data_IF_832307329953
#
_entry.id   IF_832307329953
#
_cell.length_a   1.000
_cell.length_b   1.000
_cell.length_c   1.000
_cell.angle_alpha   90.00
_cell.angle_beta   90.00
_cell.angle_gamma   90.00
#
_symmetry.space_group_name_H-M   'P 1'
#
loop_
_entity.id
_entity.type
_entity.pdbx_description
1 polymer ?
#
# COMPACT_ATOMS: atom_id res chain seq x y z
N UNK A 1 -0.93 29.02 -21.87
CA UNK A 1 -1.82 28.46 -22.01
C UNK A 1 -2.21 27.00 -21.36
N UNK A 2 -3.68 27.01 -20.86
CA UNK A 2 -4.16 26.08 -20.44
C UNK A 2 -4.91 25.52 -21.15
N UNK A 3 -4.37 24.11 -21.25
CA UNK A 3 -5.23 22.69 -21.33
C UNK A 3 -5.65 21.94 -20.82
N UNK A 4 -6.90 23.10 -19.89
CA UNK A 4 -7.98 21.67 -19.14
C UNK A 4 -8.29 20.46 -19.75
N UNK A 5 -8.15 19.72 -19.63
CA UNK A 5 -8.31 18.04 -19.93
C UNK A 5 -9.64 18.31 -18.77
N UNK A 6 -10.56 17.93 -19.46
CA UNK A 6 -11.97 17.81 -18.68
C UNK A 6 -12.53 16.00 -19.45
N UNK A 7 -12.03 15.41 -18.34
CA UNK A 7 -12.55 13.77 -18.66
C UNK A 7 -13.79 13.86 -17.72
N UNK A 8 -14.83 14.28 -19.19
CA UNK A 8 -16.36 13.80 -18.74
C UNK A 8 -16.79 12.37 -18.81
N UNK A 9 -16.12 11.29 -17.66
CA UNK A 9 -16.44 10.17 -17.68
C UNK A 9 -17.92 10.04 -17.71
N UNK A 10 -18.70 9.52 -18.21
CA UNK A 10 -19.90 9.13 -18.20
C UNK A 10 -20.19 7.77 -17.61
N UNK A 11 -20.84 7.88 -16.55
CA UNK A 11 -21.38 6.41 -15.73
C UNK A 11 -22.08 6.00 -16.21
N UNK A 12 -21.72 4.80 -17.68
CA UNK A 12 -22.39 3.46 -17.76
C UNK A 12 -23.04 2.40 -16.60
N UNK A 13 -24.03 2.72 -16.25
CA UNK A 13 -24.55 2.06 -14.72
C UNK A 13 -25.12 1.04 -15.89
N UNK A 14 -24.57 -0.42 -15.72
CA UNK A 14 -25.14 -1.45 -16.06
C UNK A 14 -25.93 -1.88 -14.88
N UNK A 15 -27.29 -1.32 -14.40
CA UNK A 15 -27.96 -2.28 -13.40
C UNK A 15 -28.86 -3.43 -13.90
N UNK A 16 -27.77 -4.79 -13.39
CA UNK A 16 -28.78 -5.58 -13.65
C UNK A 16 -29.41 -6.36 -12.54
N UNK A 17 -30.75 -6.27 -12.97
CA UNK A 17 -31.93 -6.67 -12.13
C UNK A 17 -32.17 -8.71 -12.62
N UNK A 18 -31.96 -9.25 -11.68
CA UNK A 18 -31.64 -10.45 -11.52
C UNK A 18 -33.50 -10.83 -10.78
N UNK A 19 -34.66 -10.81 -11.25
CA UNK A 19 -35.23 -11.85 -10.44
C UNK A 19 -34.84 -13.03 -10.45
N UNK A 20 -34.88 -14.09 -9.38
CA UNK A 20 -33.77 -15.09 -8.47
C UNK A 20 -34.23 -16.37 -9.14
N UNK A 21 -33.42 -17.05 -8.83
CA UNK A 21 -33.27 -18.70 -8.81
C UNK A 21 -32.37 -19.07 -8.07
N UNK A 22 -32.26 -20.41 -7.88
CA UNK A 22 -31.97 -21.32 -6.65
C UNK A 22 -30.47 -21.28 -6.48
N UNK A 23 -30.05 -21.33 -4.81
CA UNK A 23 -28.74 -21.30 -4.55
C UNK A 23 -28.07 -23.03 -5.14
N UNK A 24 -27.06 -23.03 -5.63
CA UNK A 24 -26.14 -24.01 -5.53
C UNK A 24 -24.72 -23.38 -4.81
N UNK A 25 -24.44 -23.99 -3.66
CA UNK A 25 -23.46 -23.66 -2.99
C UNK A 25 -22.22 -23.88 -3.11
N UNK A 26 -21.55 -23.03 -3.48
CA UNK A 26 -19.96 -23.56 -4.01
C UNK A 26 -19.70 -22.68 -4.96
N UNK A 27 -19.36 -21.53 -5.15
CA UNK A 27 -18.43 -20.75 -6.51
C UNK A 27 -19.45 -19.59 -6.50
N UNK A 28 -19.46 -18.03 -5.52
CA UNK A 28 -20.57 -17.22 -6.07
C UNK A 28 -20.16 -16.38 -7.50
N UNK A 29 -21.09 -17.09 -8.71
CA UNK A 29 -20.78 -16.46 -10.19
C UNK A 29 -20.79 -14.93 -9.90
N UNK A 30 -20.96 -14.18 -9.01
CA UNK A 30 -20.82 -12.64 -9.46
C UNK A 30 -19.76 -12.04 -9.90
N UNK A 31 -20.10 -11.64 -11.35
CA UNK A 31 -18.97 -11.30 -12.09
C UNK A 31 -18.16 -10.17 -11.25
N UNK A 32 -17.34 -9.79 -11.32
CA UNK A 32 -16.66 -8.96 -10.98
C UNK A 32 -17.20 -6.96 -11.50
N UNK A 33 -17.48 -6.35 -10.32
CA UNK A 33 -18.07 -4.74 -11.12
C UNK A 33 -18.84 -4.31 -9.63
N UNK A 34 -19.64 -3.22 -9.75
CA UNK A 34 -20.16 -2.35 -9.35
C UNK A 34 -21.73 -2.88 -9.18
N UNK A 35 -22.14 -2.91 -8.03
CA UNK A 35 -23.41 -3.60 -7.80
C UNK A 35 -23.94 -2.51 -6.44
N UNK A 36 -25.57 -2.81 -6.32
CA UNK A 36 -26.27 -1.92 -5.61
C UNK A 36 -27.43 -2.51 -4.95
N UNK A 37 -27.65 -2.62 -3.70
CA UNK A 37 -29.16 -2.99 -3.00
C UNK A 37 -29.78 -2.31 -2.29
N UNK A 38 -30.32 -2.27 -1.01
CA UNK A 38 -31.17 -1.62 -0.63
C UNK A 38 -30.12 -1.11 0.54
N UNK A 39 -28.88 -1.39 1.19
CA UNK A 39 -28.23 -0.98 2.13
C UNK A 39 -27.40 -0.03 1.37
N UNK A 40 -26.44 -0.26 -0.05
CA UNK A 40 -25.58 0.78 -0.71
C UNK A 40 -25.36 0.35 -1.69
N UNK A 41 -23.84 0.05 -2.64
CA UNK A 41 -23.85 0.38 -3.23
C UNK A 41 -22.29 -0.64 -2.75
N UNK A 42 -21.67 -1.50 -3.63
CA UNK A 42 -20.88 -1.88 -3.11
C UNK A 42 -19.77 -3.05 -4.53
N UNK A 43 -19.06 -3.12 -4.30
CA UNK A 43 -17.70 -3.88 -5.27
C UNK A 43 -17.72 -5.26 -4.70
N UNK A 44 -17.40 -5.77 -6.03
CA UNK A 44 -17.15 -7.52 -5.78
C UNK A 44 -15.89 -7.26 -6.98
N UNK A 45 -14.89 -8.04 -6.16
CA UNK A 45 -13.52 -8.19 -7.35
C UNK A 45 -13.36 -8.96 -8.68
N UNK A 46 -12.60 -9.62 -8.86
CA UNK A 46 -12.51 -11.04 -10.07
C UNK A 46 -12.15 -12.27 -9.22
N UNK A 47 -11.98 -12.09 -7.80
CA UNK A 47 -12.00 -13.03 -7.03
C UNK A 47 -13.11 -13.81 -6.42
N UNK A 48 -14.37 -12.80 -6.76
CA UNK A 48 -15.44 -12.73 -5.92
C UNK A 48 -15.27 -12.44 -4.65
N UNK A 49 -14.26 -11.62 -4.29
CA UNK A 49 -14.40 -11.25 -2.75
C UNK A 49 -15.40 -9.60 -2.53
N UNK A 50 -15.47 -8.89 -1.32
CA UNK A 50 -16.31 -7.86 -1.46
C UNK A 50 -15.15 -6.94 -0.32
N UNK A 51 -14.61 -5.93 -0.90
CA UNK A 51 -13.22 -5.19 -0.20
C UNK A 51 -14.44 -4.37 1.58
N UNK A 52 -13.85 -4.49 2.66
CA UNK A 52 -14.29 -4.28 3.57
C UNK A 52 -13.71 -4.04 4.42
N UNK A 53 -13.98 -2.24 5.14
CA UNK A 53 -13.31 -1.68 6.05
C UNK A 53 -11.80 -1.54 5.63
N UNK A 54 -11.80 -1.11 3.89
CA UNK A 54 -10.41 -0.65 3.93
C UNK A 54 -10.66 0.11 2.00
N UNK A 55 -9.26 1.00 1.87
CA UNK A 55 -9.29 1.58 0.58
C UNK A 55 -9.41 0.57 -0.48
N UNK A 56 -9.68 0.38 -1.84
CA UNK A 56 -9.64 -0.41 -2.55
C UNK A 56 -9.49 0.70 -4.27
N UNK A 57 -9.02 0.30 -5.02
CA UNK A 57 -8.33 1.10 -6.28
C UNK A 57 -9.42 0.48 -7.54
N UNK A 58 -9.88 0.60 -8.13
CA UNK A 58 -10.88 0.33 -8.63
C UNK A 58 -10.75 0.81 -10.33
N UNK A 59 -10.27 0.77 -11.29
CA UNK A 59 -9.49 0.83 -12.70
C UNK A 59 -11.04 0.08 -14.03
N UNK A 60 -10.72 0.77 -15.26
CA UNK A 60 -11.35 -0.34 -16.25
C UNK A 60 -10.44 -0.77 -16.90
N UNK A 61 -10.87 -2.07 -16.64
CA UNK A 61 -10.22 -3.23 -17.18
C UNK A 61 -10.00 -3.63 -19.03
N UNK A 62 -11.02 -2.94 -19.57
CA UNK A 62 -11.38 -2.95 -20.85
C UNK A 62 -10.38 -2.16 -21.48
N UNK A 63 -9.92 -0.77 -20.58
CA UNK A 63 -9.77 0.41 -21.71
C UNK A 63 -8.05 0.80 -20.99
N UNK A 64 -7.38 -0.13 -20.08
CA UNK A 64 -5.88 0.13 -19.46
C UNK A 64 -6.27 1.72 -18.74
N UNK A 65 -7.57 2.14 -18.59
CA UNK A 65 -7.10 3.23 -17.93
C UNK A 65 -6.98 3.68 -16.25
N UNK A 66 -6.75 4.60 -16.01
CA UNK A 66 -6.42 5.38 -14.12
C UNK A 66 -7.49 4.38 -13.54
N UNK A 67 -6.89 3.95 -12.44
CA UNK A 67 -8.02 3.32 -11.35
C UNK A 67 -7.92 4.93 -10.67
N UNK A 68 -9.46 4.71 -10.07
CA UNK A 68 -9.79 5.11 -8.84
C UNK A 68 -9.40 4.76 -7.35
N UNK A 69 -9.65 5.50 -6.63
CA UNK A 69 -9.65 4.80 -5.22
C UNK A 69 -10.85 5.33 -4.44
N UNK A 70 -11.52 3.96 -3.91
CA UNK A 70 -12.49 4.25 -2.89
C UNK A 70 -12.35 3.44 -1.95
N UNK A 71 -13.46 3.72 -1.07
CA UNK A 71 -13.11 3.51 0.69
C UNK A 71 -14.28 2.33 0.77
N UNK A 72 -14.59 1.16 1.18
CA UNK A 72 -15.66 0.14 1.49
C UNK A 72 -15.33 0.06 3.33
N UNK A 73 -17.07 0.39 3.96
CA UNK A 73 -17.34 0.49 5.14
C UNK A 73 -16.85 -1.05 6.19
N UNK A 74 -17.30 -1.11 7.15
CA UNK A 74 -17.10 -2.29 7.78
C UNK A 74 -17.91 -3.50 6.58
N UNK A 75 -19.29 -3.36 6.44
CA UNK A 75 -20.49 -4.15 6.12
C UNK A 75 -19.85 -4.40 4.34
N UNK A 76 -18.69 -3.30 4.01
CA UNK A 76 -18.82 -3.29 2.41
C UNK A 76 -19.03 -2.63 1.57
N UNK A 77 -20.35 -1.69 2.20
CA UNK A 77 -20.81 -0.74 1.29
C UNK A 77 -19.53 0.88 1.35
N UNK A 78 -20.17 1.41 -0.07
CA UNK A 78 -18.93 2.31 -0.34
C UNK A 78 -19.43 3.83 0.13
N UNK A 79 -18.51 4.09 0.89
CA UNK A 79 -18.85 5.58 1.41
C UNK A 79 -18.57 6.27 0.21
N UNK A 80 -19.67 7.05 0.37
CA UNK A 80 -20.08 8.47 -0.74
C UNK A 80 -19.46 10.03 -0.47
N UNK A 81 -19.26 10.08 0.80
CA UNK A 81 -19.19 11.44 0.76
C UNK A 81 -18.32 11.91 2.06
N UNK A 82 -17.40 12.58 2.79
CA UNK A 82 -17.15 12.72 3.99
C UNK A 82 -15.46 12.59 3.90
N UNK A 83 -14.96 12.23 5.27
CA UNK A 83 -13.62 11.70 5.66
C UNK A 83 -13.56 10.87 5.94
N UNK A 84 -13.05 10.03 5.47
CA UNK A 84 -12.55 8.55 6.21
C UNK A 84 -10.81 8.49 6.36
N UNK A 85 -10.65 7.97 7.47
CA UNK A 85 -9.44 7.64 8.01
C UNK A 85 -8.32 9.21 7.25
N UNK A 86 -8.68 10.04 7.35
CA UNK A 86 -8.15 11.37 7.26
C UNK A 86 -8.23 11.57 5.34
N UNK A 87 -8.64 10.86 5.10
CA UNK A 87 -8.68 10.80 3.41
C UNK A 87 -9.98 11.45 2.49
N UNK A 88 -10.42 12.65 2.05
CA UNK A 88 -12.01 12.87 1.64
C UNK A 88 -12.22 12.25 0.49
N UNK A 89 -13.51 12.08 0.76
CA UNK A 89 -14.00 11.66 -0.79
C UNK A 89 -15.17 12.27 -1.24
N UNK A 90 -15.03 12.38 -3.01
CA UNK A 90 -16.27 12.72 -3.17
C UNK A 90 -17.71 12.74 -3.18
N UNK A 91 -18.48 12.84 -4.24
CA UNK A 91 -20.17 12.35 -4.00
C UNK A 91 -20.22 10.82 -4.28
N UNK A 92 -19.30 10.63 -5.32
CA UNK A 92 -19.19 9.39 -5.96
C UNK A 92 -18.47 8.41 -5.22
N UNK A 93 -18.19 8.73 -4.07
CA UNK A 93 -17.05 7.78 -3.02
C UNK A 93 -15.45 7.55 -4.03
N UNK A 94 -15.24 8.37 -4.52
CA UNK A 94 -13.50 8.83 -5.25
C UNK A 94 -12.67 9.53 -4.38
N UNK A 95 -11.55 8.97 -3.88
CA UNK A 95 -10.62 9.75 -3.04
C UNK A 95 -10.51 10.71 -4.04
N UNK A 96 -10.69 12.16 -2.82
CA UNK A 96 -10.02 13.50 -3.48
C UNK A 96 -9.00 14.07 -2.54
N UNK A 97 -8.28 14.98 -3.44
CA UNK A 97 -7.09 15.67 -2.70
C UNK A 97 -7.33 17.09 -2.89
N UNK A 98 -7.78 17.91 -2.19
CA UNK A 98 -7.71 19.70 -3.03
C UNK A 98 -9.16 19.52 -4.04
N UNK A 99 -10.34 18.24 -3.79
CA UNK A 99 -11.62 18.59 -4.95
C UNK A 99 -11.15 18.20 -5.68
N UNK A 100 -9.36 17.05 -6.26
CA UNK A 100 -9.27 16.44 -7.39
C UNK A 100 -9.18 15.10 -7.14
N UNK A 101 -9.58 14.48 -7.91
CA UNK A 101 -9.95 12.72 -7.88
C UNK A 101 -8.42 12.12 -7.94
N UNK A 102 -7.84 11.11 -6.93
CA UNK A 102 -6.53 10.58 -7.70
C UNK A 102 -6.62 9.57 -8.13
N UNK A 103 -5.86 9.62 -9.05
CA UNK A 103 -5.93 8.29 -10.01
C UNK A 103 -4.62 7.62 -9.95
N UNK A 104 -4.21 6.38 -10.54
CA UNK A 104 -3.05 5.93 -10.47
C UNK A 104 -3.14 4.45 -11.99
N UNK A 105 -2.34 4.42 -12.49
CA UNK A 105 -1.88 3.53 -13.51
C UNK A 105 -2.92 2.27 -13.07
N UNK A 106 -4.08 1.78 -13.81
CA UNK A 106 -4.30 0.28 -13.53
C UNK A 106 -3.46 -0.72 -13.73
N UNK A 107 -2.32 -1.18 -12.61
CA UNK A 107 -1.75 -2.49 -12.78
C UNK A 107 -2.58 -3.67 -12.80
N UNK A 108 -2.97 -4.58 -13.84
CA UNK A 108 -3.17 -6.01 -13.46
C UNK A 108 -2.17 -6.65 -12.99
N UNK A 109 -2.05 -6.59 -11.63
CA UNK A 109 -1.25 -7.31 -10.47
C UNK A 109 -1.76 -8.66 -10.75
N UNK A 110 -2.59 -9.55 -11.25
CA UNK A 110 -3.42 -10.35 -11.32
C UNK A 110 -2.99 -11.27 -12.19
N UNK A 111 -2.36 -10.93 -13.52
CA UNK A 111 -2.52 -11.58 -14.75
C UNK A 111 -0.88 -12.74 -14.27
N UNK A 112 -0.56 -13.15 -13.16
CA UNK A 112 0.12 -14.07 -13.07
C UNK A 112 -0.35 -14.74 -11.46
N UNK A 113 -1.11 -16.32 -11.43
CA UNK A 113 -1.55 -17.25 -11.07
C UNK A 113 -0.88 -17.16 -9.57
N UNK A 114 -1.90 -18.05 -8.68
CA UNK A 114 -2.14 -18.40 -7.27
C UNK A 114 -0.94 -18.38 -6.50
N UNK A 115 -1.01 -18.19 -4.91
CA UNK A 115 -0.63 -17.61 -3.85
C UNK A 115 0.39 -18.89 -3.27
N UNK A 116 1.30 -18.99 -4.45
CA UNK A 116 2.19 -19.73 -4.06
C UNK A 116 3.77 -18.45 -3.42
N UNK A 117 4.32 -18.92 -2.87
CA UNK A 117 5.45 -17.90 -2.49
C UNK A 117 6.47 -17.61 -3.58
N UNK A 118 6.21 -16.96 -4.90
CA UNK A 118 6.97 -16.40 -5.63
C UNK A 118 8.56 -15.87 -4.95
N UNK A 119 9.18 -16.26 -4.83
CA UNK A 119 10.43 -15.42 -5.02
C UNK A 119 10.45 -14.66 -5.95
N UNK A 120 11.00 -13.30 -6.18
CA UNK A 120 11.56 -12.74 -7.22
C UNK A 120 13.29 -13.08 -7.85
N UNK A 121 13.36 -12.89 -8.90
CA UNK A 121 14.74 -13.22 -9.55
C UNK A 121 16.13 -13.64 -8.63
N UNK A 122 15.61 -12.63 -7.49
CA UNK A 122 16.89 -12.85 -6.22
C UNK A 122 16.44 -13.70 -5.00
N UNK A 123 15.37 -14.51 -5.31
CA UNK A 123 14.80 -15.25 -4.01
C UNK A 123 14.35 -15.28 -2.86
N UNK A 124 13.77 -13.46 -3.26
CA UNK A 124 12.56 -13.08 -1.97
C UNK A 124 11.30 -13.21 -2.72
N UNK A 125 10.26 -13.14 -1.09
CA UNK A 125 8.88 -13.58 -1.55
C UNK A 125 8.24 -11.91 -1.67
N UNK A 126 7.82 -12.44 -3.46
CA UNK A 126 7.36 -11.45 -3.81
C UNK A 126 5.95 -11.20 -3.06
N UNK A 127 5.68 -9.93 -2.05
CA UNK A 127 4.15 -9.64 -1.48
C UNK A 127 3.41 -8.92 -2.63
N UNK A 128 2.32 -9.90 -3.47
CA UNK A 128 1.72 -9.57 -4.27
C UNK A 128 0.50 -9.35 -4.09
N UNK A 129 -0.20 -9.57 -3.11
CA UNK A 129 -1.19 -9.96 -2.07
C UNK A 129 -1.34 -10.16 -0.99
N UNK A 130 -2.64 -9.12 -0.46
CA UNK A 130 -3.11 -8.75 0.74
C UNK A 130 -3.62 -10.87 1.32
N UNK A 131 -2.70 -11.53 1.90
CA UNK A 131 -3.20 -12.40 2.94
C UNK A 131 -3.50 -11.85 4.24
N UNK A 132 -4.29 -11.42 4.89
CA UNK A 132 -4.95 -10.93 5.98
C UNK A 132 -5.00 -12.04 6.66
N UNK A 133 -4.81 -13.42 6.90
CA UNK A 133 -4.83 -14.08 7.82
C UNK A 133 -3.37 -14.90 7.43
N UNK A 134 -2.47 -14.30 6.39
CA UNK A 134 -1.09 -14.76 6.90
C UNK A 134 -0.54 -13.85 7.62
N UNK A 135 -0.91 -12.23 7.61
CA UNK A 135 -0.11 -11.45 8.71
C UNK A 135 -0.59 -11.76 10.07
N UNK A 136 -1.94 -12.26 10.33
CA UNK A 136 -1.99 -12.77 11.08
C UNK A 136 -1.34 -13.93 11.96
N UNK A 137 -1.04 -14.49 11.19
CA UNK A 137 -0.17 -15.91 11.27
C UNK A 137 1.62 -15.38 11.68
N UNK A 138 1.89 -14.43 11.28
CA UNK A 138 3.12 -13.76 11.41
C UNK A 138 3.26 -12.81 12.31
N UNK A 139 2.15 -12.41 12.17
CA UNK A 139 2.33 -11.17 14.08
C UNK A 139 1.88 -12.09 14.85
N UNK A 140 1.24 -13.55 15.05
CA UNK A 140 1.39 -13.81 16.71
C UNK A 140 2.70 -13.78 17.54
N UNK A 141 2.20 -13.69 18.89
CA UNK A 141 2.87 -13.49 19.65
C UNK A 141 4.16 -11.36 19.75
N UNK A 142 3.42 -11.04 18.51
CA UNK A 142 4.69 -9.59 18.10
C UNK A 142 3.96 -8.89 17.66
N UNK A 143 4.62 -7.43 17.57
CA UNK A 143 4.21 -6.42 16.61
C UNK A 143 4.64 -6.51 15.41
N UNK A 144 3.90 -6.33 13.88
CA UNK A 144 4.00 -6.16 12.36
C UNK A 144 3.74 -4.77 12.38
N UNK A 145 4.72 -4.01 11.46
CA UNK A 145 4.12 -3.06 10.48
C UNK A 145 3.75 -3.70 8.88
N UNK A 146 2.80 -3.66 8.55
CA UNK A 146 2.30 -3.38 6.94
C UNK A 146 1.90 -2.19 6.16
N UNK A 147 3.28 -2.50 5.44
CA UNK A 147 2.80 -1.26 4.65
C UNK A 147 2.69 -1.35 3.03
N UNK A 148 1.25 -1.02 3.02
CA UNK A 148 0.58 -1.81 1.53
C UNK A 148 0.18 -0.55 0.32
N UNK A 149 1.56 -0.56 -0.17
CA UNK A 149 1.33 0.85 -1.12
C UNK A 149 0.50 0.56 -2.19
N UNK A 150 -0.35 -0.14 -2.86
CA UNK A 150 -1.67 -0.42 -3.01
C UNK A 150 -2.75 0.27 -2.85
N UNK A 151 -2.81 -0.13 -1.47
CA UNK A 151 -4.06 0.61 -0.72
C UNK A 151 -3.86 1.65 -0.56
N UNK A 152 -2.11 2.31 -0.55
CA UNK A 152 -2.34 3.44 0.48
C UNK A 152 -2.13 3.47 1.90
N UNK A 153 -1.93 2.65 2.35
CA UNK A 153 -2.19 2.08 3.80
C UNK A 153 -0.77 1.54 4.84
N UNK A 154 -0.62 2.50 5.63
CA UNK A 154 -0.38 1.38 7.07
C UNK A 154 -0.68 1.11 8.07
N UNK A 155 -0.31 -0.13 8.22
CA UNK A 155 -1.21 -0.83 9.45
C UNK A 155 -0.50 -1.55 10.36
N UNK A 156 -0.91 -1.51 11.34
CA UNK A 156 -0.46 -2.14 12.70
C UNK A 156 -0.96 -3.95 12.76
N UNK A 157 -0.29 -4.73 13.12
CA UNK A 157 -0.34 -5.79 13.32
C UNK A 157 -0.13 -5.85 14.94
N UNK A 158 -0.96 -6.69 15.43
CA UNK A 158 -0.28 -7.18 17.17
C UNK A 158 -1.19 -8.69 17.93
N UNK A 159 0.10 -9.40 18.37
CA UNK A 159 -0.58 -10.47 18.70
C UNK A 159 -1.67 -11.04 17.41
N UNK A 160 -1.65 -11.32 16.19
CA UNK A 160 -2.43 -11.58 15.27
C UNK A 160 -3.55 -11.08 15.29
N UNK A 161 -4.21 -9.60 15.41
CA UNK A 161 -4.73 -8.94 15.19
C UNK A 161 -4.07 -7.66 14.26
N UNK A 162 -4.83 -6.79 13.05
CA UNK A 162 -4.98 -5.63 12.78
C UNK A 162 -5.14 -4.39 13.79
N UNK A 163 -4.88 -3.88 14.17
CA UNK A 163 -5.00 -3.16 15.88
C UNK A 163 -5.31 -1.62 15.11
N UNK A 164 -4.87 -1.17 14.22
CA UNK A 164 -4.72 0.12 13.65
C UNK A 164 -4.68 -0.20 12.04
N UNK A 165 -4.88 1.03 11.16
CA UNK A 165 -5.29 0.93 10.17
C UNK A 165 -4.94 2.78 9.79
N UNK A 166 -4.18 3.05 9.07
CA UNK A 166 -3.75 4.17 8.73
C UNK A 166 -3.64 4.66 7.24
N UNK A 167 -4.69 5.79 6.62
CA UNK A 167 -3.97 6.29 5.32
C UNK A 167 -2.50 6.89 5.42
N UNK A 168 -1.76 6.19 3.96
CA UNK A 168 -0.26 6.80 3.89
C UNK A 168 -0.22 7.52 2.54
N UNK A 169 0.80 8.27 2.03
CA UNK A 169 1.42 8.38 0.64
C UNK A 169 2.99 7.98 0.80
N UNK A 170 3.20 8.00 -0.50
CA UNK A 170 4.36 7.10 -0.59
C UNK A 170 5.27 8.23 -1.69
N UNK A 171 6.22 7.51 -2.29
CA UNK A 171 7.25 8.30 -3.33
C UNK A 171 6.43 8.76 -4.26
N UNK A 172 6.68 9.45 -4.99
CA UNK A 172 6.38 9.66 -6.68
C UNK A 172 5.84 9.16 -7.62
N UNK A 173 6.93 7.71 -7.43
CA UNK A 173 6.79 6.63 -8.68
C UNK A 173 6.08 5.25 -7.60
N UNK A 174 5.13 4.66 -8.68
CA UNK A 174 5.12 3.38 -8.57
C UNK A 174 6.18 2.16 -8.77
N UNK A 175 6.55 1.15 -8.24
CA UNK A 175 7.11 0.43 -7.89
C UNK A 175 8.13 0.43 -6.80
N UNK A 176 9.65 -0.51 -7.00
CA UNK A 176 10.25 -0.91 -6.00
C UNK A 176 11.50 0.06 -5.80
N UNK A 177 11.87 0.40 -4.81
CA UNK A 177 12.89 1.30 -4.97
C UNK A 177 14.22 0.41 -5.12
N UNK A 178 15.13 0.96 -6.21
CA UNK A 178 16.10 0.35 -6.52
C UNK A 178 17.14 1.65 -6.63
N UNK A 179 17.21 2.15 -6.11
CA UNK A 179 18.53 3.34 -6.55
C UNK A 179 17.91 5.14 -5.49
N UNK A 180 19.14 5.96 -5.17
CA UNK A 180 19.22 7.24 -4.84
C UNK A 180 18.61 7.82 -5.97
N UNK A 181 17.27 8.80 -5.18
CA UNK A 181 16.78 9.78 -6.16
C UNK A 181 15.71 9.13 -7.28
N UNK A 182 15.38 7.76 -6.90
CA UNK A 182 14.21 7.01 -7.95
C UNK A 182 12.80 7.73 -7.93
N UNK A 183 13.02 8.17 -6.52
CA UNK A 183 11.47 8.45 -5.96
C UNK A 183 10.38 7.47 -5.42
N UNK A 184 11.04 6.10 -5.40
CA UNK A 184 10.02 5.07 -5.39
C UNK A 184 10.11 4.56 -3.80
N UNK A 185 8.93 4.37 -3.16
CA UNK A 185 8.71 3.60 -1.87
C UNK A 185 9.48 2.41 -2.02
N UNK A 186 10.40 1.66 -1.00
CA UNK A 186 10.39 0.06 -1.04
C UNK A 186 9.68 -0.86 -0.80
N UNK A 187 10.45 -1.90 -1.50
CA UNK A 187 9.11 -2.91 -1.15
C UNK A 187 10.47 -4.28 -0.68
N UNK A 188 9.46 -5.21 0.08
CA UNK A 188 10.29 -6.31 1.00
C UNK A 188 10.29 -6.10 2.50
N UNK A 189 11.25 -7.05 2.88
CA UNK A 189 11.38 -6.80 4.49
C UNK A 189 12.15 -5.96 4.89
N UNK A 190 11.79 -5.12 6.04
CA UNK A 190 12.42 -4.22 6.97
C UNK A 190 12.12 -4.49 8.53
N UNK A 191 12.76 -3.44 9.55
CA UNK A 191 12.55 -2.90 10.55
C UNK A 191 12.74 -1.53 10.86
N UNK A 192 11.94 -1.20 11.87
CA UNK A 192 11.89 0.22 12.25
C UNK A 192 13.33 -0.15 12.85
N UNK A 193 14.40 1.27 12.30
CA UNK A 193 15.49 1.17 13.13
C UNK A 193 16.27 2.33 13.69
N UNK A 194 15.30 3.16 13.22
CA UNK A 194 15.51 4.45 14.39
C UNK A 194 14.03 5.35 14.70
N UNK A 195 14.05 5.45 15.67
CA UNK A 195 12.74 6.60 16.37
C UNK A 195 13.65 8.29 16.58
N UNK A 196 12.57 9.22 15.63
CA UNK A 196 13.25 10.70 15.89
C UNK A 196 11.82 11.36 16.38
N UNK A 197 12.04 11.91 17.97
CA UNK A 197 10.69 12.47 18.15
C UNK A 197 11.21 14.08 17.55
N UNK A 198 10.50 14.63 17.12
CA UNK A 198 10.18 16.32 16.88
C UNK A 198 11.03 16.52 15.35
N UNK A 199 10.90 17.99 15.05
CA UNK A 199 11.70 18.11 13.94
C UNK A 199 10.61 18.19 12.94
N UNK A 200 11.03 18.40 11.27
CA UNK A 200 10.35 18.76 10.21
C UNK A 200 9.57 17.83 9.68
N UNK A 201 9.58 16.72 10.42
CA UNK A 201 8.54 15.91 9.90
C UNK A 201 7.73 15.01 10.87
N UNK A 202 7.44 15.80 12.44
CA UNK A 202 6.83 15.45 13.57
C UNK A 202 6.96 14.62 13.95
N UNK A 203 7.01 13.19 13.91
CA UNK A 203 7.32 12.16 14.30
C UNK A 203 8.40 11.17 13.17
N UNK A 204 9.20 10.52 13.07
CA UNK A 204 9.93 9.52 11.85
C UNK A 204 10.18 8.38 12.69
N UNK A 205 10.00 7.46 12.14
CA UNK A 205 10.19 5.90 12.12
C UNK A 205 11.38 5.88 11.16
N UNK A 206 12.11 5.58 11.35
CA UNK A 206 13.71 5.12 10.67
C UNK A 206 13.57 3.30 10.05
N UNK A 207 13.08 3.47 8.67
CA UNK A 207 13.00 1.95 7.97
C UNK A 207 14.83 1.69 7.92
N UNK A 208 15.38 0.10 8.42
CA UNK A 208 15.92 -0.67 7.72
C UNK A 208 16.95 -0.40 6.41
N UNK A 209 16.01 -0.16 5.15
CA UNK A 209 16.56 0.02 3.91
C UNK A 209 17.98 0.63 3.83
N UNK A 210 18.97 -0.32 2.69
CA UNK A 210 18.31 -1.00 2.22
C UNK A 210 18.43 -2.51 3.10
N UNK A 211 17.73 -3.56 2.85
CA UNK A 211 18.41 -4.73 3.10
C UNK A 211 19.06 -5.77 2.14
N UNK A 212 19.26 -6.76 2.17
CA UNK A 212 20.52 -7.74 1.73
C UNK A 212 19.95 -8.08 0.24
N UNK A 213 18.86 -8.03 -0.28
CA UNK A 213 18.60 -8.32 -1.59
C UNK A 213 19.01 -6.94 -2.25
N UNK A 214 18.42 -6.08 -1.65
CA UNK A 214 18.43 -4.83 -2.22
C UNK A 214 20.02 -4.64 -2.65
N UNK A 215 20.73 -4.62 -1.80
CA UNK A 215 22.41 -5.01 -1.79
C UNK A 215 22.56 -5.84 -3.16
N UNK A 216 22.24 -7.12 -3.62
CA UNK A 216 22.30 -8.08 -4.54
C UNK A 216 21.99 -7.38 -5.88
N UNK A 217 20.32 -7.07 -5.83
CA UNK A 217 20.76 -6.03 -6.82
C UNK A 217 21.18 -4.65 -7.38
N UNK A 218 21.45 -4.55 -6.48
CA UNK A 218 22.24 -2.84 -6.82
C UNK A 218 24.18 -3.20 -7.34
N UNK A 219 24.34 -4.77 -6.62
CA UNK A 219 25.88 -5.42 -7.83
C UNK A 219 25.58 -5.93 -8.90
N UNK A 220 24.44 -6.65 -8.74
CA UNK A 220 23.99 -7.04 -9.97
C UNK A 220 23.81 -5.83 -11.39
N UNK A 221 23.46 -4.66 -10.67
CA UNK A 221 23.58 -3.41 -12.00
C UNK A 221 24.29 -2.40 -11.69
N UNK A 222 25.35 -2.97 -10.91
CA UNK A 222 26.08 -1.85 -11.16
C UNK A 222 26.28 -0.37 -10.29
N UNK A 223 25.19 -0.75 -9.34
CA UNK A 223 24.65 0.88 -8.56
C UNK A 223 25.53 0.87 -7.48
N UNK A 224 26.41 -0.21 -6.84
CA UNK A 224 27.28 0.04 -5.76
C UNK A 224 27.90 -1.73 -5.79
N UNK A 225 29.44 -1.16 -5.19
CA UNK A 225 30.43 -2.55 -5.04
C UNK A 225 30.26 -3.34 -4.22
N UNK A 226 31.12 -4.43 -3.99
CA UNK A 226 30.38 -5.54 -3.64
C UNK A 226 31.37 -5.63 -1.83
N UNK A 227 32.32 -4.05 -1.96
CA UNK A 227 32.47 -4.10 -0.35
C UNK A 227 31.28 -3.19 0.31
N UNK A 228 30.37 -2.09 -0.49
CA UNK A 228 29.37 -1.48 -0.26
C UNK A 228 27.88 -2.71 0.51
N UNK A 229 28.04 -4.06 -0.44
CA UNK A 229 27.38 -5.06 -0.41
C UNK A 229 27.47 -5.71 1.15
N UNK A 230 28.27 -5.89 1.26
CA UNK A 230 29.15 -6.40 2.18
C UNK A 230 28.14 -5.53 3.96
N UNK A 231 29.08 -4.34 3.46
CA UNK A 231 28.70 -3.31 4.41
C UNK A 231 27.14 -3.42 4.84
N UNK A 232 25.86 -3.54 3.98
CA UNK A 232 24.61 -3.53 3.77
C UNK A 232 24.24 -5.08 4.80
N UNK A 233 24.79 -6.25 4.41
CA UNK A 233 25.02 -7.23 4.79
C UNK A 233 25.37 -7.21 6.76
N UNK A 234 26.26 -6.58 6.76
CA UNK A 234 26.85 -6.72 7.99
C UNK A 234 25.86 -5.93 9.15
N UNK A 235 25.40 -4.67 8.46
CA UNK A 235 24.36 -4.00 8.85
C UNK A 235 23.39 -4.51 9.60
N UNK A 236 22.53 -5.39 8.27
CA UNK A 236 21.33 -6.19 8.68
C UNK A 236 21.34 -7.11 9.31
N UNK A 237 22.89 -7.71 9.51
CA UNK A 237 23.10 -9.17 10.63
C UNK A 237 23.01 -8.40 11.61
N UNK A 238 23.76 -7.66 12.07
CA UNK A 238 23.76 -7.10 13.35
C UNK A 238 22.40 -6.15 13.91
N UNK A 239 21.28 -6.18 13.21
CA UNK A 239 20.47 -5.27 13.32
C UNK A 239 20.26 -3.90 13.48
N UNK A 240 20.81 -3.47 12.50
CA UNK A 240 21.32 -2.09 12.21
C UNK A 240 21.48 -1.59 10.66
N UNK A 241 21.33 -0.80 10.42
CA UNK A 241 21.46 0.23 8.75
C UNK A 241 22.44 0.77 8.57
N UNK A 242 22.59 0.48 6.72
CA UNK A 242 23.50 1.45 6.18
C UNK A 242 22.97 2.69 5.37
N UNK A 243 23.01 4.18 5.61
CA UNK A 243 22.34 4.39 4.73
C UNK A 243 23.69 5.39 3.92
N UNK A 244 24.42 4.62 3.73
CA UNK A 244 25.92 5.40 2.36
C UNK A 244 25.94 5.32 1.51
N UNK A 245 25.11 3.93 0.87
CA UNK A 245 24.94 3.79 -0.37
C UNK A 245 24.72 4.15 -1.75
N UNK A 246 24.20 3.89 -2.72
CA UNK A 246 23.82 4.98 -3.67
C UNK A 246 22.35 4.03 -4.20
N UNK A 247 22.13 2.75 -2.86
CA UNK A 247 20.64 2.49 -2.87
C UNK A 247 19.91 3.54 -2.71
N UNK A 248 20.13 4.34 -1.91
CA UNK A 248 19.98 5.74 -0.93
C UNK A 248 19.68 5.39 0.43
N UNK A 249 19.15 6.07 0.97
CA UNK A 249 19.24 6.46 2.67
C UNK A 249 17.79 7.00 3.09
N UNK A 250 17.94 7.15 4.57
CA UNK A 250 16.65 8.07 5.01
C UNK A 250 15.24 7.92 4.83
N UNK A 251 14.98 6.54 4.31
CA UNK A 251 13.29 6.17 3.90
C UNK A 251 12.96 5.65 5.30
N UNK A 252 11.65 6.83 5.79
CA UNK A 252 10.88 6.56 7.28
C UNK A 252 9.52 6.49 6.66
N UNK A 253 9.47 5.86 7.84
CA UNK A 253 7.19 6.35 8.10
C UNK A 253 7.09 7.64 8.66
N UNK A 254 7.08 8.70 8.15
CA UNK A 254 6.72 9.79 9.17
C UNK A 254 5.22 10.82 9.19
N UNK A 255 5.70 12.00 9.85
CA UNK A 255 4.15 12.75 9.35
C UNK A 255 4.25 13.73 8.69
N UNK A 256 3.84 14.89 8.89
CA UNK A 256 3.04 16.16 7.65
C UNK A 256 3.05 15.30 6.15
N UNK A 257 2.08 14.20 6.18
CA UNK A 257 1.79 14.15 5.03
C UNK A 257 1.41 14.91 3.88
N UNK A 258 2.19 14.94 2.71
CA UNK A 258 1.70 15.69 1.58
C UNK A 258 0.75 15.18 1.18
N UNK A 259 0.16 16.29 -0.47
CA UNK A 259 -0.74 15.22 -1.44
C UNK A 259 -0.21 13.62 -1.78
N UNK A 260 -0.84 13.29 -2.52
CA UNK A 260 -0.66 11.52 -2.35
C UNK A 260 0.17 11.50 -3.77
N UNK A 261 1.71 10.57 -3.30
CA UNK A 261 2.52 10.33 -4.13
C UNK A 261 3.53 11.31 -4.45
N UNK A 262 3.40 12.03 -3.11
CA UNK A 262 4.66 13.47 -3.37
C UNK A 262 6.13 13.22 -2.80
N UNK A 263 6.44 12.16 -1.93
CA UNK A 263 7.32 12.06 -1.48
C UNK A 263 8.19 11.58 -2.37
N UNK A 264 9.77 11.38 -1.53
CA UNK A 264 10.92 10.89 -2.15
C UNK A 264 11.19 9.34 -2.51
N UNK A 265 10.01 8.94 -1.74
CA UNK A 265 10.19 7.47 -1.21
C UNK A 265 9.72 6.90 0.18
N UNK A 266 10.13 8.29 0.88
CA UNK A 266 9.92 8.23 2.60
C UNK A 266 7.88 7.50 2.27
N UNK A 267 7.18 6.85 3.87
CA UNK A 267 5.94 6.39 3.80
C UNK A 267 5.52 8.00 4.68
N UNK A 268 4.49 8.56 4.28
CA UNK A 268 3.93 9.59 5.21
C UNK A 268 2.34 9.62 5.61
N UNK A 269 2.45 9.89 7.04
CA UNK A 269 0.84 9.62 7.03
C UNK A 269 0.57 11.31 7.93
N UNK A 270 -0.62 11.49 8.24
CA UNK A 270 -0.71 12.61 9.15
C UNK A 270 -0.22 12.26 10.75
N UNK A 271 -0.40 13.70 11.22
CA UNK A 271 0.60 14.31 12.35
C UNK A 271 0.02 12.60 13.94
N UNK A 272 -1.41 12.82 13.75
CA UNK A 272 -1.94 12.12 14.77
C UNK A 272 -1.45 10.55 14.68
N UNK A 273 -1.59 10.26 12.91
CA UNK A 273 -1.63 8.71 13.03
C UNK A 273 -0.09 8.42 12.84
N UNK A 274 0.85 9.02 12.64
CA UNK A 274 2.40 8.48 12.68
C UNK A 274 2.75 8.72 14.18
N UNK A 275 1.92 9.67 14.93
CA UNK A 275 2.39 9.67 16.67
C UNK A 275 1.65 8.49 17.06
N UNK A 276 0.13 8.10 16.80
CA UNK A 276 -0.19 7.01 17.53
C UNK A 276 1.04 5.89 16.95
N UNK A 277 1.49 5.27 15.59
CA UNK A 277 2.22 4.43 15.13
C UNK A 277 3.70 4.53 16.15
N UNK A 278 3.99 5.72 16.34
CA UNK A 278 5.54 5.30 17.09
C UNK A 278 5.21 5.33 18.38
N UNK A 279 4.16 5.81 19.21
CA UNK A 279 3.96 4.92 20.73
C UNK A 279 3.70 3.77 20.57
N UNK A 280 2.92 2.79 19.83
CA UNK A 280 3.18 1.72 19.57
C UNK A 280 4.23 0.66 19.29
N UNK A 281 4.98 0.98 18.26
CA UNK A 281 5.87 0.69 18.04
C UNK A 281 7.52 0.56 18.38
N UNK A 282 8.20 -0.66 18.60
CA UNK A 282 9.41 -0.34 19.48
C UNK A 282 10.92 -0.47 17.77
N UNK A 283 11.90 0.27 18.42
CA UNK A 283 13.35 -0.50 17.62
C UNK A 283 13.28 -1.99 17.19
N UNK A 284 13.33 -2.07 15.99
CA UNK A 284 13.47 -3.79 15.83
C UNK A 284 11.78 -4.05 15.45
N UNK A 285 10.84 -3.48 15.52
CA UNK A 285 9.91 -4.10 14.86
C UNK A 285 9.40 -3.92 13.55
N UNK A 286 8.91 -5.69 13.10
CA UNK A 286 9.04 -5.37 11.35
C UNK A 286 7.97 -5.07 10.93
N UNK A 287 8.75 -4.77 9.58
CA UNK A 287 7.97 -4.21 8.86
C UNK A 287 7.87 -4.61 7.19
N UNK A 288 6.67 -4.89 6.99
CA UNK A 288 6.67 -5.22 5.57
C UNK A 288 6.06 -4.49 4.85
N UNK A 289 7.22 -3.81 3.36
CA UNK A 289 6.40 -3.45 2.76
C UNK A 289 6.26 -4.05 1.09
N UNK A 290 4.79 -4.09 0.70
CA UNK A 290 4.39 -4.61 -0.63
C UNK A 290 3.38 -3.82 -1.43
N UNK A 291 3.55 -3.91 -2.69
CA UNK A 291 3.12 -3.38 -3.49
C UNK A 291 1.45 -2.58 -3.34
#
# INVERSE_FOLDING_TARGET
>A
MNKKRIAAGCFGLVAALFFGLTAYAGETDQPEGWYQDEKGTYFVDYRGNYPRNRWYWIGDRQNRGDAACYYFDKDGYLVKSGEVDGCTVNREGQWIVNGEVQYRPFRDSHLNETTEQFEDEYGQPVYSDIDEKKWCEESAGTQMILVDKDSHRVQLYTNGNKVRDYCATFGEKDGKKHQEGDMHTPEGEYYVCKKKAGGHLWRALGISYPNKSDADYGVAHGIIDEKARQAVYAANDAKSYNWSTNLGSYVEIHGNRPPVNATRGCTALRNSDVEDLYNQVGIGTRIVMMA
#
